data_IF_333454506941
#
_entry.id   IF_333454506941
#
_cell.length_a   1.000
_cell.length_b   1.000
_cell.length_c   1.000
_cell.angle_alpha   90.00
_cell.angle_beta   90.00
_cell.angle_gamma   90.00
#
_symmetry.space_group_name_H-M   'P 1'
#
loop_
_entity.id
_entity.type
_entity.pdbx_description
1 polymer ?
#
# COMPACT_ATOMS: atom_id res chain seq x y z
N UNK A 1 5.26 -15.62 20.22
CA UNK A 1 6.01 -15.10 19.36
C UNK A 1 7.00 -14.69 19.32
N UNK A 2 8.36 -14.98 18.98
CA UNK A 2 9.46 -13.98 19.15
C UNK A 2 9.33 -13.09 18.05
N UNK A 3 10.48 -12.05 18.25
CA UNK A 3 10.54 -10.81 17.20
C UNK A 3 11.12 -11.23 15.84
N UNK A 4 12.07 -12.19 16.19
CA UNK A 4 12.86 -13.04 15.18
C UNK A 4 11.61 -13.45 14.10
N UNK A 5 10.90 -14.17 14.67
CA UNK A 5 9.90 -15.21 14.23
C UNK A 5 8.69 -14.33 13.33
N UNK A 6 8.29 -13.18 13.92
CA UNK A 6 7.83 -12.13 13.37
C UNK A 6 8.00 -11.21 12.26
N UNK A 7 9.46 -10.92 12.14
CA UNK A 7 9.95 -10.57 10.96
C UNK A 7 9.95 -11.29 9.60
N UNK A 8 10.57 -12.66 10.39
CA UNK A 8 10.16 -13.72 9.39
C UNK A 8 9.81 -13.88 8.23
N UNK A 9 7.93 -14.27 9.43
CA UNK A 9 6.67 -14.39 8.92
C UNK A 9 6.50 -13.05 7.94
N UNK A 10 6.62 -11.88 8.28
CA UNK A 10 6.26 -10.59 7.74
C UNK A 10 6.64 -10.24 6.41
N UNK A 11 8.30 -10.62 6.31
CA UNK A 11 8.93 -10.86 5.34
C UNK A 11 8.64 -11.55 3.98
N UNK A 12 8.07 -13.12 4.41
CA UNK A 12 7.73 -13.83 3.52
C UNK A 12 6.41 -13.68 3.28
N UNK A 13 5.41 -12.83 4.03
CA UNK A 13 4.08 -12.35 3.66
C UNK A 13 4.61 -11.46 2.72
N UNK A 14 5.32 -10.55 2.69
CA UNK A 14 5.75 -9.25 1.97
C UNK A 14 5.90 -10.24 0.37
N UNK A 15 6.72 -11.14 0.82
CA UNK A 15 7.20 -11.24 -0.51
C UNK A 15 6.51 -11.95 -1.41
N UNK A 16 5.32 -12.44 -0.64
CA UNK A 16 3.91 -13.26 -1.14
C UNK A 16 2.79 -12.29 -2.39
N UNK A 17 2.70 -10.97 -1.26
CA UNK A 17 2.15 -9.98 -2.23
C UNK A 17 3.23 -9.20 -2.90
N UNK A 18 4.52 -9.24 -3.13
CA UNK A 18 4.73 -8.81 -4.34
C UNK A 18 4.62 -10.08 -5.28
N UNK A 19 4.59 -11.07 -4.92
CA UNK A 19 4.17 -12.17 -6.36
C UNK A 19 2.82 -12.01 -6.52
N UNK A 20 2.00 -11.20 -5.80
CA UNK A 20 0.42 -11.64 -6.20
C UNK A 20 -0.03 -9.90 -6.92
N UNK A 21 0.88 -9.18 -6.72
CA UNK A 21 0.89 -8.00 -7.22
C UNK A 21 1.52 -7.97 -8.94
N UNK A 22 2.03 -8.80 -9.12
CA UNK A 22 3.27 -9.22 -10.17
C UNK A 22 2.08 -10.34 -11.23
N UNK A 23 1.19 -10.74 -10.42
CA UNK A 23 -0.01 -11.77 -10.84
C UNK A 23 -1.15 -11.55 -11.33
N UNK A 24 -1.64 -10.28 -10.67
CA UNK A 24 -2.78 -9.46 -11.01
C UNK A 24 -2.15 -9.05 -12.02
N UNK A 25 -1.33 -8.40 -12.52
CA UNK A 25 -0.95 -7.25 -13.61
C UNK A 25 -0.82 -7.91 -14.55
N UNK A 26 -0.30 -9.43 -14.55
CA UNK A 26 -0.19 -10.07 -15.57
C UNK A 26 -1.33 -11.00 -16.16
N UNK A 27 -2.22 -11.49 -15.05
CA UNK A 27 -3.40 -11.84 -15.18
C UNK A 27 -4.70 -10.88 -15.92
N UNK A 28 -4.20 -9.52 -15.58
CA UNK A 28 -5.30 -8.07 -16.08
C UNK A 28 -5.03 -8.35 -17.82
N UNK A 29 -6.33 -8.47 -18.44
CA UNK A 29 -6.44 -8.14 -19.52
C UNK A 29 -6.48 -6.52 -20.30
N UNK A 30 -5.42 -5.94 -20.37
CA UNK A 30 -4.97 -5.07 -20.65
C UNK A 30 -6.07 -4.36 -22.10
N UNK A 31 -7.27 -3.26 -21.90
CA UNK A 31 -7.60 -2.98 -23.67
C UNK A 31 -6.77 -1.96 -24.55
N UNK A 32 -6.21 -2.85 -25.79
CA UNK A 32 -5.34 -2.36 -26.62
C UNK A 32 -5.91 -1.38 -27.73
N UNK A 33 -5.35 -0.41 -28.20
CA UNK A 33 -6.16 0.86 -28.97
C UNK A 33 -6.61 0.08 -30.57
N UNK A 34 -5.93 -1.15 -30.72
CA UNK A 34 -6.84 -1.79 -32.26
C UNK A 34 -6.69 -3.16 -31.87
N UNK A 35 -7.20 -3.77 -30.58
CA UNK A 35 -8.04 -5.02 -30.41
C UNK A 35 -9.31 -4.89 -29.91
N UNK A 36 -10.14 -5.32 -30.54
CA UNK A 36 -11.29 -5.80 -29.67
C UNK A 36 -11.81 -5.86 -28.76
N UNK A 37 -12.58 -5.52 -27.79
CA UNK A 37 -12.87 -6.08 -26.21
C UNK A 37 -13.22 -7.34 -26.43
N UNK A 38 -12.03 -7.72 -25.24
CA UNK A 38 -12.47 -9.22 -24.47
C UNK A 38 -13.35 -9.47 -24.09
N UNK A 39 -14.63 -10.32 -24.30
CA UNK A 39 -15.68 -10.58 -23.42
C UNK A 39 -15.35 -11.99 -22.11
N UNK A 40 -13.99 -12.12 -22.38
CA UNK A 40 -13.78 -13.28 -21.09
C UNK A 40 -13.35 -12.52 -19.76
N UNK A 41 -13.91 -11.42 -19.61
CA UNK A 41 -13.30 -11.04 -18.11
C UNK A 41 -12.23 -10.71 -17.46
N UNK A 42 -12.13 -10.79 -16.22
CA UNK A 42 -10.70 -10.70 -15.62
C UNK A 42 -10.31 -11.86 -14.75
N UNK A 43 -9.25 -12.45 -14.81
CA UNK A 43 -9.31 -13.80 -14.60
C UNK A 43 -8.37 -13.07 -12.73
N UNK A 44 -8.02 -12.00 -12.85
CA UNK A 44 -7.11 -11.44 -11.98
C UNK A 44 -8.11 -11.27 -10.68
N UNK A 45 -9.48 -10.85 -10.85
CA UNK A 45 -10.52 -10.68 -9.88
C UNK A 45 -10.19 -11.82 -8.96
N UNK A 46 -9.78 -13.02 -9.13
CA UNK A 46 -9.87 -14.10 -8.23
C UNK A 46 -8.91 -14.08 -7.15
N UNK A 47 -7.98 -13.04 -7.64
CA UNK A 47 -6.44 -13.27 -6.96
C UNK A 47 -6.65 -12.10 -5.96
N UNK A 48 -7.72 -11.45 -5.99
CA UNK A 48 -7.82 -10.56 -4.92
C UNK A 48 -8.09 -10.53 -3.97
N UNK A 49 -9.18 -11.95 -3.69
CA UNK A 49 -9.60 -12.89 -2.44
C UNK A 49 -8.25 -12.94 -1.63
N UNK A 50 -7.17 -13.42 -2.12
CA UNK A 50 -5.74 -13.91 -1.77
C UNK A 50 -4.97 -12.65 -1.50
N UNK A 51 -5.08 -11.51 -2.26
CA UNK A 51 -3.88 -10.48 -2.25
C UNK A 51 -4.74 -9.85 -0.96
N UNK A 52 -5.80 -9.38 -0.95
CA UNK A 52 -6.20 -8.25 0.08
C UNK A 52 -5.96 -9.57 1.50
N UNK A 53 -6.53 -10.33 1.96
CA UNK A 53 -6.10 -10.77 3.23
C UNK A 53 -4.58 -10.87 3.22
N UNK A 54 -3.82 -11.52 2.41
CA UNK A 54 -2.28 -11.22 2.72
C UNK A 54 -2.02 -10.00 3.21
N UNK A 55 -2.05 -8.61 2.60
CA UNK A 55 -1.68 -7.42 2.41
C UNK A 55 -2.48 -6.88 3.88
N UNK A 56 -4.00 -7.10 4.58
CA UNK A 56 -3.55 -6.96 5.91
C UNK A 56 -3.07 -7.46 6.45
N UNK A 57 -2.40 -8.91 6.62
CA UNK A 57 -1.94 -9.41 7.33
C UNK A 57 -0.29 -8.66 7.59
N UNK A 58 0.17 -8.22 6.06
CA UNK A 58 1.16 -7.77 5.73
C UNK A 58 1.40 -6.27 7.07
N UNK A 59 0.33 -5.60 6.72
CA UNK A 59 0.38 -4.60 7.50
C UNK A 59 0.01 -4.15 9.13
N UNK A 60 -0.92 -5.59 9.55
CA UNK A 60 -0.75 -5.57 10.67
C UNK A 60 0.69 -6.15 11.25
N UNK A 61 1.77 -7.25 10.88
CA UNK A 61 2.76 -7.35 10.79
C UNK A 61 3.85 -6.31 10.98
N UNK A 62 3.89 -5.09 9.90
CA UNK A 62 4.70 -4.10 10.32
C UNK A 62 4.00 -3.25 11.07
N UNK A 63 2.72 -3.07 11.27
CA UNK A 63 2.66 -2.15 13.01
C UNK A 63 3.11 -2.83 14.14
N UNK A 64 3.14 -4.20 13.90
CA UNK A 64 3.54 -4.86 15.42
C UNK A 64 4.77 -4.56 15.45
N UNK A 65 5.60 -5.03 14.26
CA UNK A 65 7.05 -5.14 14.33
C UNK A 65 7.60 -3.40 15.06
N UNK A 66 6.94 -2.12 14.51
CA UNK A 66 7.36 -1.08 14.53
C UNK A 66 7.03 -0.50 15.84
N UNK A 67 5.68 -1.33 16.64
CA UNK A 67 4.93 -0.97 17.61
C UNK A 67 6.68 -1.92 18.78
N UNK A 68 6.71 -3.23 18.77
CA UNK A 68 7.21 -3.60 19.71
C UNK A 68 8.53 -3.16 20.11
N UNK A 69 9.03 -3.08 18.71
CA UNK A 69 10.54 -2.71 18.98
C UNK A 69 11.19 -1.13 18.84
N UNK A 70 9.84 -0.71 18.88
CA UNK A 70 10.25 1.25 18.64
C UNK A 70 11.12 1.99 18.37
N UNK A 71 11.23 1.22 16.91
CA UNK A 71 12.25 1.84 15.94
C UNK A 71 12.19 2.90 15.69
N UNK A 72 10.82 3.72 15.23
CA UNK A 72 10.75 5.21 15.63
C UNK A 72 10.86 6.05 16.86
N UNK A 73 11.12 5.15 17.97
CA UNK A 73 11.87 5.99 19.14
C UNK A 73 13.01 6.28 18.89
N UNK A 74 13.53 5.80 18.13
CA UNK A 74 15.32 5.60 18.28
C UNK A 74 15.91 6.46 17.14
N UNK A 75 14.95 7.28 16.41
CA UNK A 75 15.77 7.82 14.88
C UNK A 75 15.46 9.27 15.39
N UNK A 76 15.35 10.22 14.71
CA UNK A 76 15.09 11.65 14.66
C UNK A 76 13.75 11.66 13.56
N UNK A 77 12.43 11.12 14.56
CA UNK A 77 11.16 11.19 14.19
C UNK A 77 10.77 12.19 13.46
N UNK A 78 11.19 13.70 13.59
CA UNK A 78 10.96 14.38 12.35
C UNK A 78 11.31 14.35 11.13
N UNK A 79 12.42 13.83 11.05
CA UNK A 79 13.63 13.72 9.69
C UNK A 79 12.69 12.13 9.22
N UNK A 80 12.60 11.39 10.17
CA UNK A 80 11.66 9.72 9.53
C UNK A 80 10.61 10.35 8.70
N UNK A 81 9.47 11.31 9.38
CA UNK A 81 8.38 11.63 9.19
C UNK A 81 8.42 12.41 7.65
N UNK A 82 9.87 13.46 7.53
CA UNK A 82 9.41 13.95 6.14
C UNK A 82 9.79 13.30 5.07
N UNK A 83 10.69 11.93 5.45
CA UNK A 83 10.87 11.40 4.60
C UNK A 83 10.13 10.48 4.05
N UNK A 84 9.59 9.71 5.03
CA UNK A 84 8.34 8.70 5.02
C UNK A 84 6.89 9.87 3.56
N UNK A 85 6.52 10.83 4.32
CA UNK A 85 5.81 12.25 3.66
C UNK A 85 6.36 12.19 2.25
N UNK A 86 7.42 12.28 1.91
CA UNK A 86 8.00 12.66 0.22
C UNK A 86 7.96 11.81 -0.30
N UNK A 87 8.23 10.17 0.20
CA UNK A 87 8.35 8.98 -0.60
C UNK A 87 6.40 8.16 -0.92
N UNK A 88 5.50 9.08 0.22
CA UNK A 88 3.95 8.94 0.36
C UNK A 88 3.44 9.30 -1.09
N UNK A 89 4.04 10.80 -0.94
CA UNK A 89 3.70 11.61 -2.07
C UNK A 89 4.28 11.12 -3.64
N UNK A 90 5.06 10.90 -3.34
CA UNK A 90 5.73 10.26 -4.54
C UNK A 90 5.07 9.13 -5.13
N UNK A 91 4.74 7.80 -4.09
CA UNK A 91 3.84 7.06 -4.41
C UNK A 91 2.50 7.23 -5.10
N UNK A 92 1.83 8.42 -4.11
CA UNK A 92 0.45 9.31 -5.00
C UNK A 92 0.42 9.53 -6.05
N UNK A 93 1.62 10.25 -6.55
CA UNK A 93 1.91 10.82 -7.36
C UNK A 93 1.57 10.30 -8.58
N UNK A 94 2.61 8.73 -8.52
CA UNK A 94 2.87 7.26 -9.18
C UNK A 94 1.55 6.76 -9.98
N UNK A 95 1.00 6.66 -8.50
CA UNK A 95 -0.50 6.06 -8.59
C UNK A 95 -1.62 6.52 -9.25
N UNK A 96 -1.23 8.34 -9.25
CA UNK A 96 -2.26 8.76 -10.27
C UNK A 96 -1.77 9.14 -11.86
N UNK A 97 -1.08 9.02 -11.93
CA UNK A 97 -0.48 9.06 -13.30
C UNK A 97 -0.54 7.92 -13.89
N UNK A 98 -0.41 6.11 -13.20
CA UNK A 98 -1.04 5.13 -13.39
C UNK A 98 -2.51 4.93 -14.31
N UNK A 99 -3.62 5.78 -12.48
CA UNK A 99 -5.05 5.34 -13.24
C UNK A 99 -5.10 6.38 -14.18
N UNK A 100 -4.40 7.86 -14.60
CA UNK A 100 -4.76 8.47 -16.10
C UNK A 100 -4.31 7.78 -16.74
N UNK A 101 -3.04 7.27 -17.06
CA UNK A 101 -3.19 6.32 -18.21
C UNK A 101 -3.98 5.25 -18.52
N UNK A 102 -4.43 4.47 -17.83
CA UNK A 102 -5.59 3.49 -17.51
C UNK A 102 -6.98 4.20 -17.97
N UNK A 103 -7.16 5.35 -17.43
CA UNK A 103 -7.75 6.17 -18.07
C UNK A 103 -8.39 6.50 -19.68
N UNK A 104 -7.08 7.63 -19.83
CA UNK A 104 -7.01 7.28 -21.18
C UNK A 104 -7.06 6.69 -22.76
N UNK A 105 -6.34 5.58 -22.08
CA UNK A 105 -6.44 4.20 -22.73
C UNK A 105 -8.28 3.50 -22.89
N UNK A 106 -8.97 4.06 -21.78
CA UNK A 106 -10.53 3.79 -22.22
C UNK A 106 -11.21 4.18 -22.70
N UNK A 107 -10.73 5.96 -22.48
CA UNK A 107 -11.70 7.18 -22.74
C UNK A 107 -12.74 6.96 -23.90
N UNK A 108 -13.54 7.21 -24.02
CA UNK A 108 -14.65 6.82 -25.46
C UNK A 108 -14.90 5.47 -25.43
N UNK A 109 -14.36 4.12 -25.11
CA UNK A 109 -14.38 3.32 -25.72
C UNK A 109 -14.89 2.36 -24.28
N UNK A 110 -15.19 2.51 -23.29
CA UNK A 110 -16.33 1.90 -22.16
C UNK A 110 -16.92 3.53 -20.94
N UNK A 111 -17.89 3.17 -20.70
CA UNK A 111 -18.14 4.26 -19.45
C UNK A 111 -18.35 3.53 -18.30
N UNK A 112 -17.77 2.25 -17.85
CA UNK A 112 -18.21 1.72 -16.87
C UNK A 112 -16.74 1.97 -16.25
N UNK A 113 -16.52 2.45 -15.45
CA UNK A 113 -15.41 2.53 -14.36
C UNK A 113 -15.86 1.46 -13.14
N UNK A 114 -15.20 0.70 -12.68
CA UNK A 114 -15.18 -0.01 -11.32
C UNK A 114 -14.41 -0.95 -11.20
N UNK A 115 -14.27 -1.67 -9.90
CA UNK A 115 -13.67 -2.38 -9.32
C UNK A 115 -13.69 -4.07 -9.91
N UNK A 116 -14.63 -4.09 -10.14
CA UNK A 116 -15.17 -5.49 -10.86
C UNK A 116 -14.83 -5.27 -12.42
N UNK A 117 -14.94 -4.67 -13.04
CA UNK A 117 -14.24 -3.78 -14.57
C UNK A 117 -13.22 -4.54 -14.98
N UNK A 118 -12.77 -5.65 -15.53
CA UNK A 118 -11.87 -5.87 -16.26
C UNK A 118 -10.41 -5.07 -16.70
N UNK A 119 -10.93 -3.43 -17.13
CA UNK A 119 -10.14 -3.20 -17.37
C UNK A 119 -9.61 -1.93 -17.02
N UNK A 120 -10.05 -1.59 -15.80
CA UNK A 120 -10.08 -0.63 -14.88
C UNK A 120 -10.04 -1.13 -13.22
N UNK A 121 -9.69 -2.42 -13.12
CA UNK A 121 -9.65 -2.72 -11.96
C UNK A 121 -7.88 -2.76 -11.28
N UNK A 122 -7.04 -3.16 -12.01
CA UNK A 122 -5.65 -2.57 -12.08
C UNK A 122 -5.53 -1.38 -11.37
N UNK A 123 -5.83 -0.01 -11.85
CA UNK A 123 -6.35 1.15 -10.59
C UNK A 123 -6.32 0.99 -9.42
N UNK A 124 -7.19 -0.27 -8.90
CA UNK A 124 -7.21 -0.19 -7.18
C UNK A 124 -6.07 -1.03 -6.48
N UNK A 125 -5.97 -2.33 -7.43
CA UNK A 125 -4.87 -2.99 -7.17
C UNK A 125 -3.72 -3.77 -7.81
N UNK A 126 -2.42 -2.61 -7.81
CA UNK A 126 -0.75 -2.38 -8.58
C UNK A 126 -0.10 -1.74 -7.15
N UNK A 127 1.07 -2.16 -7.95
CA UNK A 127 2.52 -2.13 -7.00
C UNK A 127 2.20 -0.52 -6.17
N UNK A 128 2.10 0.55 -6.71
CA UNK A 128 1.56 1.83 -6.27
C UNK A 128 0.67 2.30 -5.06
N UNK A 129 -0.79 1.52 -5.48
CA UNK A 129 -1.47 1.52 -4.54
C UNK A 129 -1.01 0.48 -3.01
N UNK A 130 -0.12 -0.15 -3.21
CA UNK A 130 0.66 -1.60 -2.56
C UNK A 130 1.12 -0.76 -1.54
N UNK A 131 2.68 0.43 -2.05
CA UNK A 131 3.50 0.93 -1.37
C UNK A 131 2.76 2.33 -0.64
N UNK A 132 1.74 2.78 -1.76
CA UNK A 132 1.09 3.78 -1.21
C UNK A 132 0.52 3.63 0.77
N UNK A 133 0.00 2.18 1.08
CA UNK A 133 -0.61 2.00 1.62
C UNK A 133 0.53 1.89 2.82
N UNK A 134 1.40 0.19 3.01
CA UNK A 134 2.63 0.58 3.33
C UNK A 134 3.05 2.15 4.27
N UNK A 135 3.38 3.27 3.53
CA UNK A 135 3.98 4.35 3.38
C UNK A 135 3.32 4.87 4.95
N UNK A 136 1.65 4.89 4.64
CA UNK A 136 0.50 5.60 5.00
C UNK A 136 0.79 5.38 6.40
N UNK A 137 0.62 3.56 6.60
CA UNK A 137 0.77 3.20 7.82
C UNK A 137 2.07 3.25 8.80
N UNK A 138 2.98 3.44 8.11
CA UNK A 138 4.19 3.83 8.89
C UNK A 138 4.26 5.55 9.04
N UNK A 139 3.66 6.11 8.54
CA UNK A 139 3.25 7.95 8.53
C UNK A 139 2.44 8.00 9.98
N UNK A 140 1.64 7.48 10.00
CA UNK A 140 0.36 7.12 10.84
C UNK A 140 1.35 6.49 11.95
N UNK A 141 2.23 5.48 12.26
CA UNK A 141 2.96 4.91 13.53
C UNK A 141 3.51 6.40 13.80
N UNK A 142 4.06 6.90 13.04
CA UNK A 142 5.28 8.15 13.13
C UNK A 142 4.65 9.30 13.62
N UNK A 143 3.52 9.59 13.35
CA UNK A 143 2.56 11.09 13.69
C UNK A 143 2.20 10.09 15.06
N UNK A 144 1.97 9.06 15.48
CA UNK A 144 1.22 8.84 16.86
C UNK A 144 2.33 8.98 17.85
N UNK A 145 3.61 8.55 17.26
CA UNK A 145 4.97 8.43 17.86
C UNK A 145 5.34 9.56 18.51
N UNK A 146 4.97 10.60 17.35
CA UNK A 146 5.50 12.10 17.85
C UNK A 146 4.46 12.70 18.81
N UNK A 147 3.24 12.58 18.40
CA UNK A 147 1.84 13.35 19.56
C UNK A 147 1.84 12.62 20.96
N UNK A 148 2.20 11.56 21.18
CA UNK A 148 2.22 10.63 22.33
C UNK A 148 3.75 10.91 23.31
N UNK A 149 4.77 11.44 22.62
CA UNK A 149 6.03 12.19 23.19
C UNK A 149 5.89 13.40 23.36
N UNK A 150 5.38 14.14 22.93
CA UNK A 150 5.17 15.36 23.37
C UNK A 150 3.90 15.70 24.70
N UNK A 151 3.14 15.00 24.46
CA UNK A 151 2.49 14.90 25.78
C UNK A 151 3.00 14.63 27.11
N UNK A 152 3.93 13.73 26.74
CA UNK A 152 4.75 13.06 28.08
C UNK A 152 5.62 13.83 28.43
N UNK A 153 6.92 14.67 27.79
CA UNK A 153 7.02 15.60 27.90
C UNK A 153 6.28 17.43 28.15
N UNK A 154 5.34 17.33 28.04
CA UNK A 154 4.66 19.07 29.09
C UNK A 154 4.41 18.03 30.23
N UNK A 155 3.97 17.11 30.88
CA UNK A 155 3.57 16.20 32.03
C UNK A 155 4.43 16.64 33.07
N UNK A 156 6.02 16.79 32.20
CA UNK A 156 7.15 16.62 33.45
C UNK A 156 7.64 17.60 33.11
N UNK A 157 7.36 19.36 32.40
CA UNK A 157 7.86 20.46 32.71
C UNK A 157 6.54 20.96 33.68
N UNK A 158 5.36 20.37 33.96
CA UNK A 158 4.64 20.89 34.53
C UNK A 158 4.32 20.14 36.33
N UNK A 159 5.14 19.33 36.68
CA UNK A 159 5.56 18.82 37.95
C UNK A 159 6.82 19.57 38.38
N UNK A 160 7.49 20.21 37.50
CA UNK A 160 8.80 20.91 38.44
C UNK A 160 8.22 22.43 38.98
#
# INVERSE_FOLDING_TARGET
MSTKSLRIATLIIFLINVILIFLVDWFTVEMLPDKGISGDGNPAVILWFIELPMYLLLLAGVALIVHRERYLVQYNRIRVLLILLVFFAVSVLLQVDNAQRIHDRIDGRTNDYGWLNPYTNTIYINFYSFLSGILLLLLIQTAITLIRNRFYRGDRLDKK
#
